data_IF_698165253167
#
_entry.id   IF_698165253167
#
_cell.length_a   1.000
_cell.length_b   1.000
_cell.length_c   1.000
_cell.angle_alpha   90.00
_cell.angle_beta   90.00
_cell.angle_gamma   90.00
#
_symmetry.space_group_name_H-M   'P 1'
#
loop_
_entity.id
_entity.type
_entity.pdbx_description
1 polymer ?
#
# COMPACT_ATOMS: atom_id res chain seq x y z
N UNK A 1 -34.66 68.64 9.76
CA UNK A 1 -34.67 68.47 8.30
C UNK A 1 -32.92 68.80 8.62
N UNK A 2 -32.25 68.14 8.21
CA UNK A 2 -31.07 67.94 8.26
C UNK A 2 -30.20 66.53 7.94
N UNK A 3 -30.58 65.90 6.24
CA UNK A 3 -30.09 64.69 6.39
C UNK A 3 -28.11 64.75 5.72
N UNK A 4 -28.13 63.48 5.83
CA UNK A 4 -26.14 63.10 5.35
C UNK A 4 -25.58 62.76 6.18
N UNK A 5 -24.62 61.43 6.62
CA UNK A 5 -24.54 60.42 5.66
C UNK A 5 -23.36 59.46 6.49
N UNK A 6 -24.02 57.87 6.56
CA UNK A 6 -23.23 57.14 6.60
C UNK A 6 -22.06 56.61 6.04
N UNK A 7 -20.82 57.05 5.87
CA UNK A 7 -20.15 56.00 4.79
C UNK A 7 -19.57 55.15 5.63
N UNK A 8 -20.03 53.88 5.16
CA UNK A 8 -19.09 52.42 5.70
C UNK A 8 -17.97 52.36 4.83
N UNK A 9 -16.72 52.87 5.27
CA UNK A 9 -15.47 52.40 5.24
C UNK A 9 -14.64 50.99 5.13
N UNK A 10 -15.46 50.29 4.71
CA UNK A 10 -14.78 48.19 4.92
C UNK A 10 -14.61 48.35 3.89
N UNK A 11 -13.25 48.96 3.34
CA UNK A 11 -12.53 48.30 2.21
C UNK A 11 -10.89 48.54 2.06
N UNK A 12 -10.61 47.55 2.56
CA UNK A 12 -8.53 47.71 3.23
C UNK A 12 -8.38 46.74 3.80
N UNK A 13 -8.77 45.54 4.20
CA UNK A 13 -8.11 43.92 4.49
C UNK A 13 -7.98 42.75 3.38
N UNK A 14 -6.91 42.25 2.96
CA UNK A 14 -6.83 41.30 2.05
C UNK A 14 -6.49 41.43 0.55
N UNK A 15 -5.40 42.28 -0.01
CA UNK A 15 -4.77 41.82 -0.93
C UNK A 15 -3.23 41.20 -1.01
N UNK A 16 -3.58 40.04 -0.37
CA UNK A 16 -2.85 38.82 -0.30
C UNK A 16 -2.45 38.54 -2.03
N UNK A 17 -1.11 38.58 -2.24
CA UNK A 17 -1.00 37.59 -3.35
C UNK A 17 -1.69 36.40 -3.93
N UNK A 18 -2.63 36.46 -4.82
CA UNK A 18 -3.51 35.38 -5.05
C UNK A 18 -2.75 34.87 -6.30
N UNK A 19 -1.93 33.85 -5.53
CA UNK A 19 -1.08 32.71 -6.16
C UNK A 19 -2.14 32.29 -7.47
N UNK A 20 -1.68 32.54 -8.46
CA UNK A 20 -2.21 32.38 -9.43
C UNK A 20 -2.66 30.65 -9.90
N UNK A 21 -3.86 30.31 -9.62
CA UNK A 21 -4.06 28.55 -9.73
C UNK A 21 -3.14 28.15 -10.86
N UNK A 22 -2.29 27.07 -10.49
CA UNK A 22 -1.56 26.77 -11.42
C UNK A 22 -2.30 25.93 -12.29
N UNK A 23 -2.38 26.15 -13.95
CA UNK A 23 -2.76 25.65 -14.94
C UNK A 23 -2.64 23.82 -15.17
N UNK A 24 -1.22 23.62 -14.23
CA UNK A 24 -0.66 21.76 -13.92
C UNK A 24 -1.33 21.14 -13.07
N UNK A 25 -1.98 20.30 -12.47
CA UNK A 25 -1.91 19.79 -11.60
C UNK A 25 -0.72 19.06 -10.88
N UNK A 26 -0.10 18.80 -9.74
CA UNK A 26 1.00 17.96 -10.06
C UNK A 26 0.48 17.18 -9.20
N UNK A 27 0.24 15.86 -9.81
CA UNK A 27 0.06 14.72 -8.79
C UNK A 27 0.97 13.36 -8.87
N UNK A 28 0.91 12.29 -7.63
CA UNK A 28 1.89 12.32 -7.44
C UNK A 28 1.10 9.98 -7.22
N UNK A 29 1.98 9.46 -7.49
CA UNK A 29 1.68 7.49 -7.08
C UNK A 29 2.08 6.71 -6.76
N UNK A 30 1.90 5.56 -5.91
CA UNK A 30 2.82 4.37 -5.48
C UNK A 30 3.48 3.38 -6.13
N UNK A 31 2.57 3.68 -7.60
CA UNK A 31 3.13 2.34 -8.39
C UNK A 31 4.94 2.13 -8.69
N UNK A 32 5.49 1.32 -8.78
CA UNK A 32 6.55 1.05 -9.33
C UNK A 32 6.31 1.30 -10.92
N UNK A 33 7.49 1.86 -11.55
CA UNK A 33 6.88 1.94 -12.91
C UNK A 33 7.69 0.59 -13.58
N UNK A 34 8.35 -0.07 -13.13
CA UNK A 34 8.99 -1.33 -14.17
C UNK A 34 8.13 -2.52 -14.00
N UNK A 35 7.42 -2.20 -12.86
CA UNK A 35 6.32 -3.54 -12.88
C UNK A 35 4.86 -3.50 -12.53
N UNK A 36 4.72 -2.28 -13.17
CA UNK A 36 3.37 -2.13 -12.74
C UNK A 36 2.74 -0.90 -13.69
N UNK A 37 1.56 -1.46 -14.53
CA UNK A 37 0.85 -0.39 -15.10
C UNK A 37 -0.31 0.71 -15.13
N UNK A 38 -0.07 0.29 -13.33
CA UNK A 38 -0.86 2.02 -12.57
C UNK A 38 -0.58 3.38 -13.09
N UNK A 39 0.41 3.89 -13.08
CA UNK A 39 1.53 4.92 -13.60
C UNK A 39 0.43 5.31 -14.66
N UNK A 40 0.45 4.71 -15.72
CA UNK A 40 0.42 4.97 -17.26
C UNK A 40 -0.95 5.02 -17.04
N UNK A 41 -1.78 4.13 -16.48
CA UNK A 41 -3.40 4.03 -16.69
C UNK A 41 -3.91 5.19 -15.74
N UNK A 42 -3.55 5.38 -14.63
CA UNK A 42 -3.69 7.00 -13.70
C UNK A 42 -3.15 8.26 -14.23
N UNK A 43 -1.83 8.21 -15.16
CA UNK A 43 -1.75 9.42 -15.99
C UNK A 43 -2.72 10.12 -16.90
N UNK A 44 -3.57 8.63 -17.86
CA UNK A 44 -4.00 8.51 -19.01
C UNK A 44 -5.34 9.17 -18.45
N UNK A 45 -5.90 8.49 -17.30
CA UNK A 45 -7.39 9.24 -16.79
C UNK A 45 -7.16 10.87 -15.94
N UNK A 46 -6.06 11.18 -15.28
CA UNK A 46 -5.82 12.51 -15.37
C UNK A 46 -5.60 13.06 -16.33
N UNK A 47 -5.02 13.02 -16.81
CA UNK A 47 -4.99 14.15 -18.02
C UNK A 47 -6.28 14.22 -19.33
N UNK A 48 -7.29 13.26 -19.10
CA UNK A 48 -8.51 13.44 -19.88
C UNK A 48 -9.47 13.94 -19.21
N UNK A 49 -9.61 13.79 -17.60
CA UNK A 49 -9.97 14.23 -16.29
C UNK A 49 -10.03 15.89 -16.25
N UNK A 50 -8.46 16.03 -16.16
CA UNK A 50 -8.00 17.52 -16.12
C UNK A 50 -7.91 18.49 -17.41
N UNK A 51 -8.06 17.87 -18.68
CA UNK A 51 -8.46 18.57 -19.63
C UNK A 51 -10.10 18.93 -20.04
N UNK A 52 -10.83 18.20 -19.47
CA UNK A 52 -11.96 18.66 -19.84
C UNK A 52 -12.17 19.55 -18.98
N UNK A 53 -11.54 20.42 -17.78
CA UNK A 53 -11.35 21.48 -17.43
C UNK A 53 -10.58 22.49 -17.44
N UNK A 54 -9.96 22.47 -18.97
CA UNK A 54 -8.90 23.38 -19.18
C UNK A 54 -7.88 23.30 -18.43
N UNK A 55 -7.32 22.30 -17.84
CA UNK A 55 -6.10 22.48 -17.03
C UNK A 55 -5.44 20.78 -17.36
N UNK A 56 -3.87 21.03 -17.15
CA UNK A 56 -3.10 19.87 -17.62
C UNK A 56 -2.83 19.36 -16.31
N UNK A 57 -2.38 17.60 -16.41
CA UNK A 57 -1.93 17.20 -15.32
C UNK A 57 -0.44 16.46 -15.38
N UNK A 58 0.33 16.56 -14.28
CA UNK A 58 1.62 15.64 -14.11
C UNK A 58 1.37 14.32 -12.99
N UNK A 59 1.46 13.58 -13.60
CA UNK A 59 1.50 12.32 -12.34
C UNK A 59 2.93 11.43 -12.22
N UNK A 60 3.19 11.61 -11.23
CA UNK A 60 4.82 11.61 -11.07
C UNK A 60 5.09 10.06 -10.08
N UNK A 61 5.82 9.56 -10.12
CA UNK A 61 6.53 8.31 -8.78
C UNK A 61 6.26 9.15 -7.62
N UNK A 62 6.19 8.59 -6.93
CA UNK A 62 5.92 8.92 -5.56
C UNK A 62 7.14 10.12 -5.09
N UNK A 63 6.77 11.59 -4.59
CA UNK A 63 7.21 12.13 -4.10
C UNK A 63 6.21 12.20 -2.56
N UNK A 64 7.26 12.73 -1.77
CA UNK A 64 6.43 12.50 -0.51
C UNK A 64 5.14 13.72 -0.06
N UNK A 65 3.78 13.17 0.34
CA UNK A 65 2.87 14.01 0.30
C UNK A 65 3.22 15.10 0.64
N UNK A 66 3.58 15.32 2.25
CA UNK A 66 3.75 16.19 3.33
C UNK A 66 4.74 17.15 2.96
N UNK A 67 5.22 17.18 2.07
CA UNK A 67 6.36 18.23 1.27
C UNK A 67 5.87 19.46 0.71
N UNK A 68 4.72 19.25 0.55
CA UNK A 68 4.24 20.38 0.10
C UNK A 68 4.56 20.96 -1.39
N UNK A 69 5.17 19.56 -1.84
CA UNK A 69 5.46 20.06 -3.88
C UNK A 69 4.47 19.56 -4.32
N UNK A 70 2.99 19.19 -4.06
CA UNK A 70 2.44 18.23 -5.24
C UNK A 70 0.75 18.98 -4.67
N UNK A 71 -0.23 18.59 -5.29
CA UNK A 71 -1.13 19.06 -5.43
C UNK A 71 -1.92 18.01 -4.66
N UNK A 72 -1.60 16.93 -5.24
CA UNK A 72 -2.27 15.64 -4.44
C UNK A 72 -2.23 14.65 -4.74
N UNK A 73 -2.25 13.14 -4.39
CA UNK A 73 -2.14 11.90 -4.77
C UNK A 73 -3.43 10.86 -5.12
N UNK A 74 -2.87 9.90 -6.22
CA UNK A 74 -3.90 8.94 -7.03
C UNK A 74 -3.29 7.96 -6.75
N UNK A 75 -4.18 7.12 -6.83
CA UNK A 75 -4.37 5.22 -6.59
C UNK A 75 -3.58 4.82 -4.78
N UNK A 76 -3.93 5.39 -3.81
CA UNK A 76 -4.00 5.70 -2.70
C UNK A 76 -5.07 4.27 -2.19
N UNK A 77 -4.65 3.28 -1.42
CA UNK A 77 -5.45 2.96 -0.76
C UNK A 77 -7.05 3.58 0.10
N UNK A 78 -8.08 3.51 0.02
CA UNK A 78 -8.86 4.24 0.25
C UNK A 78 -8.79 4.68 1.73
N UNK A 79 -8.31 3.63 2.37
CA UNK A 79 -8.06 4.23 4.37
C UNK A 79 -6.73 5.06 4.15
N UNK A 80 -5.99 5.44 3.39
CA UNK A 80 -4.54 6.35 3.65
C UNK A 80 -4.98 7.78 3.99
N UNK A 81 -6.02 8.53 3.95
CA UNK A 81 -6.17 10.17 4.21
C UNK A 81 -6.39 9.40 5.48
N UNK A 82 -7.27 8.93 6.37
CA UNK A 82 -7.34 8.57 7.56
C UNK A 82 -6.50 8.85 8.57
N UNK A 83 -4.95 8.69 8.19
CA UNK A 83 -3.93 9.41 9.15
C UNK A 83 -3.45 10.31 8.32
N UNK A 84 -4.31 10.88 7.41
CA UNK A 84 -3.05 12.39 7.06
C UNK A 84 -4.54 13.41 6.65
N UNK A 85 -4.34 14.52 7.93
CA UNK A 85 -4.87 15.20 8.24
C UNK A 85 -5.12 16.71 6.73
N UNK A 86 -4.11 17.02 6.60
CA UNK A 86 -3.84 17.80 5.40
C UNK A 86 -3.78 17.04 3.79
N UNK A 87 -5.11 15.62 3.35
CA UNK A 87 -5.19 15.55 2.28
C UNK A 87 -6.85 15.31 2.45
N UNK A 88 -7.43 16.37 1.65
CA UNK A 88 -9.07 15.75 1.12
C UNK A 88 -8.74 14.82 0.22
N UNK A 89 -9.73 13.46 0.51
CA UNK A 89 -10.13 12.65 0.15
C UNK A 89 -11.28 12.56 -0.99
N UNK A 90 -11.27 12.48 -2.24
CA UNK A 90 -12.09 12.07 -3.55
C UNK A 90 -12.58 10.95 -3.44
N UNK A 91 -13.88 10.48 -3.39
CA UNK A 91 -14.49 9.37 -3.31
C UNK A 91 -14.66 8.52 -4.57
N UNK A 92 -14.21 9.82 -5.66
CA UNK A 92 -14.50 8.63 -7.22
C UNK A 92 -13.24 8.12 -7.35
N UNK A 93 -13.14 6.47 -7.46
CA UNK A 93 -12.44 5.93 -7.43
C UNK A 93 -11.87 5.94 -8.80
N UNK A 94 -10.66 5.87 -8.99
CA UNK A 94 -9.90 6.21 -10.15
C UNK A 94 -9.28 4.89 -10.96
N UNK A 95 -9.33 4.04 -9.93
CA UNK A 95 -9.07 2.41 -10.12
C UNK A 95 -9.37 1.58 -9.27
N UNK A 96 -9.89 0.10 -9.73
CA UNK A 96 -10.23 -0.61 -8.66
C UNK A 96 -9.52 -1.93 -8.87
N UNK A 97 -8.87 -2.87 -8.08
CA UNK A 97 -8.07 -3.74 -7.92
C UNK A 97 -8.91 -4.90 -7.27
N UNK A 98 -8.67 -6.14 -7.76
CA UNK A 98 -9.35 -7.41 -7.39
C UNK A 98 -8.49 -8.54 -6.90
N UNK A 99 -7.96 -8.36 -5.44
CA UNK A 99 -6.96 -9.63 -5.16
C UNK A 99 -7.40 -10.85 -5.19
N UNK A 100 -6.54 -11.63 -6.08
CA UNK A 100 -7.11 -13.10 -6.24
C UNK A 100 -5.24 -13.92 -5.48
N UNK A 101 -5.47 -15.01 -5.27
CA UNK A 101 -4.82 -15.74 -4.68
C UNK A 101 -4.28 -17.02 -6.10
N UNK A 102 -3.12 -17.16 -6.09
CA UNK A 102 -2.43 -17.72 -6.82
C UNK A 102 -2.24 -19.06 -5.93
N UNK A 103 -2.25 -20.56 -6.70
CA UNK A 103 -1.68 -21.59 -6.04
C UNK A 103 -0.61 -22.79 -7.01
N UNK A 104 0.25 -23.41 -6.95
CA UNK A 104 0.76 -24.21 -7.84
C UNK A 104 -0.10 -25.32 -7.52
N UNK A 105 -0.48 -25.94 -6.64
CA UNK A 105 -1.15 -26.71 -5.68
C UNK A 105 -2.52 -27.49 -6.63
N UNK A 106 -2.64 -28.11 -7.38
CA UNK A 106 -3.75 -28.68 -8.43
C UNK A 106 -4.94 -28.74 -7.77
N UNK A 107 -6.36 -28.38 -8.20
CA UNK A 107 -7.77 -28.61 -7.63
C UNK A 107 -8.18 -27.67 -6.05
N UNK A 108 -7.21 -27.09 -5.79
CA UNK A 108 -7.07 -26.51 -4.72
C UNK A 108 -8.14 -25.27 -4.59
N UNK A 109 -8.98 -25.43 -4.32
CA UNK A 109 -10.09 -24.25 -4.09
C UNK A 109 -10.03 -23.69 -2.90
N UNK A 110 -9.56 -22.38 -2.96
CA UNK A 110 -9.73 -21.13 -1.98
C UNK A 110 -10.83 -20.31 -1.84
N UNK A 111 -12.00 -20.31 -1.43
CA UNK A 111 -13.22 -19.63 -1.84
C UNK A 111 -13.26 -18.27 -0.57
N UNK A 112 -12.41 -17.30 -0.70
CA UNK A 112 -12.15 -16.18 0.25
C UNK A 112 -11.06 -16.93 1.13
N UNK A 113 -10.89 -15.56 2.17
CA UNK A 113 -9.98 -15.44 3.43
C UNK A 113 -10.27 -17.00 4.67
N UNK A 114 -11.54 -17.38 4.59
CA UNK A 114 -11.66 -18.31 5.69
C UNK A 114 -11.45 -20.02 5.16
N UNK A 115 -11.22 -19.84 3.96
CA UNK A 115 -10.33 -21.53 3.91
C UNK A 115 -8.97 -21.04 3.72
N UNK A 116 -8.26 -20.58 4.43
CA UNK A 116 -7.12 -20.20 4.78
C UNK A 116 -6.93 -20.46 6.20
N UNK A 117 -8.22 -20.01 6.91
CA UNK A 117 -8.09 -20.92 8.86
C UNK A 117 -7.77 -22.23 9.28
N UNK A 118 -6.74 -22.13 9.93
CA UNK A 118 -6.27 -23.22 10.62
C UNK A 118 -5.56 -23.91 9.63
N UNK A 119 -5.21 -23.96 8.13
CA UNK A 119 -5.16 -24.75 7.27
C UNK A 119 -2.99 -24.21 7.93
N UNK A 120 -2.41 -25.14 7.12
CA UNK A 120 -1.06 -25.38 7.43
C UNK A 120 -0.31 -25.02 6.06
N UNK A 121 -0.69 -24.42 5.70
CA UNK A 121 -0.55 -23.25 3.86
C UNK A 121 0.44 -22.59 4.25
N UNK A 122 1.49 -22.28 3.31
CA UNK A 122 2.69 -20.92 3.39
C UNK A 122 2.15 -20.25 2.33
N UNK A 123 1.30 -19.07 2.54
CA UNK A 123 0.87 -18.03 2.08
C UNK A 123 1.86 -16.81 2.06
N UNK A 124 1.76 -16.69 0.77
CA UNK A 124 2.81 -15.42 0.94
C UNK A 124 1.96 -13.62 0.11
N UNK A 125 2.07 -12.85 0.56
CA UNK A 125 1.63 -11.41 -0.48
C UNK A 125 2.49 -10.72 -1.03
N UNK A 126 2.32 -9.91 -1.75
CA UNK A 126 2.98 -8.78 -2.21
C UNK A 126 3.50 -8.18 -1.39
N UNK A 127 5.24 -7.61 -1.26
CA UNK A 127 5.85 -6.60 -0.48
C UNK A 127 5.02 -5.19 -0.81
N UNK A 128 4.75 -4.41 0.01
CA UNK A 128 3.88 -2.79 -0.17
C UNK A 128 2.87 -3.34 0.13
N UNK A 129 1.81 -4.05 0.22
CA UNK A 129 0.52 -3.71 0.59
C UNK A 129 0.22 -4.28 2.24
N UNK A 130 0.32 -3.47 3.17
CA UNK A 130 0.05 -3.79 4.46
C UNK A 130 -0.91 -4.15 5.12
N UNK A 131 -1.95 -3.90 4.31
CA UNK A 131 -3.43 -4.33 4.61
C UNK A 131 -3.25 -6.09 3.73
N UNK A 132 -2.73 -5.81 3.04
CA UNK A 132 -2.97 -7.88 2.91
C UNK A 132 -2.41 -8.69 4.10
N UNK A 133 -1.17 -8.35 4.41
CA UNK A 133 0.28 -8.99 5.21
C UNK A 133 -1.03 -8.85 6.54
N UNK A 134 -1.52 -7.75 7.24
CA UNK A 134 -1.98 -7.56 8.23
C UNK A 134 -3.05 -8.61 8.28
N UNK A 135 -3.94 -8.84 7.52
CA UNK A 135 -5.09 -10.05 7.34
C UNK A 135 -4.68 -11.32 7.59
N UNK A 136 -3.55 -11.72 6.75
CA UNK A 136 -2.69 -13.01 6.43
C UNK A 136 -2.56 -13.15 7.96
N UNK A 137 -1.57 -12.14 8.22
CA UNK A 137 -1.39 -12.39 10.04
C UNK A 137 -2.45 -12.73 11.14
N UNK A 138 -3.88 -12.32 10.78
CA UNK A 138 -4.93 -12.42 11.49
C UNK A 138 -5.55 -13.82 11.40
N UNK A 139 -5.60 -13.91 10.11
CA UNK A 139 -6.15 -15.64 9.80
C UNK A 139 -5.05 -16.49 9.69
N UNK A 140 -3.90 -16.80 9.59
CA UNK A 140 -2.97 -17.93 9.40
C UNK A 140 -2.50 -17.79 10.70
N UNK A 141 -2.49 -19.47 11.22
CA UNK A 141 -1.35 -19.44 12.75
C UNK A 141 -0.07 -18.73 12.36
N UNK A 142 0.12 -17.79 13.57
CA UNK A 142 1.52 -18.18 13.07
C UNK A 142 2.52 -19.34 12.97
N UNK A 143 3.23 -19.52 11.96
CA UNK A 143 4.43 -20.17 11.68
C UNK A 143 5.32 -20.32 13.35
N UNK A 144 5.77 -21.55 13.85
CA UNK A 144 6.08 -21.36 14.95
C UNK A 144 7.56 -20.35 14.53
N UNK A 145 8.01 -19.83 15.45
CA UNK A 145 9.28 -18.89 15.13
C UNK A 145 10.16 -20.11 14.74
N UNK A 146 11.52 -19.74 14.60
CA UNK A 146 12.43 -20.66 14.18
C UNK A 146 13.19 -21.12 15.56
N UNK A 147 13.06 -20.15 16.79
CA UNK A 147 13.63 -20.43 17.66
C UNK A 147 12.96 -21.53 18.62
N UNK A 148 11.36 -21.43 18.49
CA UNK A 148 10.42 -22.51 18.90
C UNK A 148 10.66 -23.51 18.18
N UNK A 149 10.71 -24.16 16.85
CA UNK A 149 10.87 -24.83 16.03
C UNK A 149 12.49 -25.26 16.45
N UNK A 150 13.66 -25.06 16.90
CA UNK A 150 14.54 -25.58 16.91
C UNK A 150 14.76 -25.63 18.31
N UNK A 151 13.09 -25.00 19.45
CA UNK A 151 13.28 -25.71 21.30
C UNK A 151 12.68 -27.32 20.81
N UNK A 152 11.72 -27.46 20.02
CA UNK A 152 10.92 -28.61 19.82
C UNK A 152 11.83 -29.37 18.92
N UNK A 153 12.65 -29.27 18.09
CA UNK A 153 13.86 -30.00 17.69
C UNK A 153 14.94 -30.45 18.55
N UNK A 154 15.17 -29.66 19.41
CA UNK A 154 15.95 -29.80 20.77
C UNK A 154 15.56 -30.77 21.75
N UNK A 155 14.17 -30.55 22.05
CA UNK A 155 13.31 -31.50 23.09
C UNK A 155 13.10 -32.83 22.46
N UNK A 156 12.63 -32.86 21.31
CA UNK A 156 12.30 -34.38 20.81
C UNK A 156 13.70 -34.84 20.38
N UNK A 157 15.25 -34.51 20.74
CA UNK A 157 16.26 -35.31 20.30
C UNK A 157 15.90 -35.37 19.13
N UNK A 158 15.36 -34.76 18.04
CA UNK A 158 15.79 -34.85 16.51
C UNK A 158 17.25 -34.22 16.16
N UNK A 159 17.81 -33.30 16.78
CA UNK A 159 19.08 -32.63 16.23
C UNK A 159 20.06 -34.10 16.82
N UNK A 160 19.72 -34.35 17.96
CA UNK A 160 21.27 -35.55 18.39
C UNK A 160 20.76 -36.82 17.59
N UNK A 161 19.29 -37.31 17.17
CA UNK A 161 19.62 -38.36 16.12
C UNK A 161 20.03 -37.94 14.98
N UNK A 162 20.12 -36.94 14.27
CA UNK A 162 20.21 -36.35 13.02
C UNK A 162 21.99 -36.49 13.15
N UNK A 163 22.94 -35.68 14.33
CA UNK A 163 24.07 -35.89 14.24
C UNK A 163 24.93 -37.07 14.52
N UNK A 164 24.17 -38.09 15.36
CA UNK A 164 24.46 -38.91 15.88
C UNK A 164 24.73 -40.11 14.46
N UNK A 165 23.73 -39.75 13.63
CA UNK A 165 23.68 -40.39 12.38
C UNK A 165 24.73 -39.83 11.40
N UNK A 166 24.83 -38.70 11.42
CA UNK A 166 25.90 -38.00 9.77
C UNK A 166 27.21 -38.33 11.12
N UNK A 167 27.29 -38.95 12.20
CA UNK A 167 29.00 -39.06 12.77
C UNK A 167 29.08 -40.62 12.50
N UNK A 168 28.04 -41.61 12.43
CA UNK A 168 28.02 -42.83 12.41
C UNK A 168 28.40 -43.00 11.03
N UNK A 169 27.87 -42.40 9.81
CA UNK A 169 28.05 -42.54 8.35
C UNK A 169 29.76 -41.90 8.07
N UNK A 170 30.37 -41.03 9.12
CA UNK A 170 31.72 -41.10 8.70
C UNK A 170 32.71 -42.12 9.46
N UNK A 171 32.03 -43.16 9.86
CA UNK A 171 32.61 -43.88 10.60
C UNK A 171 32.52 -45.02 9.37
N UNK A 172 32.43 -45.11 8.48
CA UNK A 172 32.46 -46.28 7.69
C UNK A 172 33.74 -46.92 8.16
N UNK A 173 33.23 -48.41 7.45
CA UNK A 173 34.32 -49.45 7.93
C UNK A 173 35.93 -49.44 8.15
N UNK A 174 36.52 -49.51 9.13
CA UNK A 174 37.88 -49.16 9.11
C UNK A 174 38.43 -50.08 7.98
N UNK A 175 39.61 -50.04 7.09
CA UNK A 175 40.24 -50.94 6.61
C UNK A 175 40.95 -51.72 6.81
#
# INVERSE_FOLDING_TARGET
MRTSTLLMLCLGLLQGPAGGARDTMLLAHPYPRETSYAPRVLALICADAFQQLNMDADVRGAIEAESGKIDGEVGRAYTYGDKRPNLVRVDEPLVSFRVVAFTRIPDLKISGWDSLKGTSYRVQSRSGYSTFKARLEQILRPLPRLAEILARMKASGAIRRHIARALDEERGPAP
#
